data_IF_866748540657
#
_entry.id   IF_866748540657
#
_cell.length_a   1.000
_cell.length_b   1.000
_cell.length_c   1.000
_cell.angle_alpha   90.00
_cell.angle_beta   90.00
_cell.angle_gamma   90.00
#
_symmetry.space_group_name_H-M   'P 1'
#
loop_
_entity.id
_entity.type
_entity.pdbx_description
1 polymer ?
#
# COMPACT_ATOMS: atom_id res chain seq x y z
N UNK A 1 5.28 17.08 42.72
CA UNK A 1 5.37 15.40 42.46
C UNK A 1 6.69 15.18 43.30
N UNK A 2 7.00 14.33 44.25
CA UNK A 2 8.20 13.81 44.78
C UNK A 2 8.75 12.78 43.28
N UNK A 3 10.39 13.31 42.63
CA UNK A 3 11.22 12.08 42.42
C UNK A 3 11.40 11.47 42.92
N UNK A 4 11.12 10.15 42.80
CA UNK A 4 11.81 8.90 43.29
C UNK A 4 12.81 8.96 43.18
N UNK A 5 13.26 8.35 44.00
CA UNK A 5 14.81 8.15 44.46
C UNK A 5 15.38 7.18 43.36
N UNK A 6 16.08 7.05 42.37
CA UNK A 6 16.15 6.00 41.68
C UNK A 6 18.05 5.73 41.81
N UNK A 7 18.03 4.19 41.68
CA UNK A 7 18.78 3.20 42.07
C UNK A 7 19.85 2.77 40.11
N UNK A 8 21.14 2.95 40.50
CA UNK A 8 21.34 2.54 39.12
C UNK A 8 22.04 1.06 39.42
N UNK A 9 21.54 0.23 38.59
CA UNK A 9 22.14 -1.36 38.59
C UNK A 9 23.23 -1.85 36.92
N UNK A 10 24.53 -1.63 37.52
CA UNK A 10 25.43 -2.15 36.63
C UNK A 10 25.58 -4.24 36.63
N UNK A 11 25.13 -4.97 34.91
CA UNK A 11 25.13 -6.12 35.02
C UNK A 11 26.55 -6.37 34.14
N UNK A 12 27.00 -7.09 34.70
CA UNK A 12 28.19 -7.52 33.83
C UNK A 12 27.91 -9.17 33.57
N UNK A 13 27.85 -9.31 32.78
CA UNK A 13 27.90 -11.38 31.73
C UNK A 13 28.36 -11.25 30.56
N UNK A 14 28.25 -12.79 29.98
CA UNK A 14 28.87 -13.16 28.71
C UNK A 14 28.25 -12.67 27.72
N UNK A 15 28.68 -12.15 26.70
CA UNK A 15 27.94 -11.51 25.89
C UNK A 15 26.81 -12.60 25.02
N UNK A 16 27.09 -13.84 24.95
CA UNK A 16 26.29 -14.58 24.47
C UNK A 16 24.75 -14.64 25.10
N UNK A 17 24.93 -14.26 26.10
CA UNK A 17 23.41 -13.95 27.02
C UNK A 17 23.32 -12.47 27.68
N UNK A 18 23.67 -11.87 26.85
CA UNK A 18 23.25 -9.93 26.87
C UNK A 18 21.82 -10.14 26.27
N UNK A 19 21.46 -10.61 25.06
CA UNK A 19 20.04 -10.92 24.70
C UNK A 19 18.82 -11.12 25.80
N UNK A 20 19.59 -12.33 26.28
CA UNK A 20 18.67 -13.17 27.35
C UNK A 20 17.88 -12.04 28.70
N UNK A 21 19.22 -11.33 28.64
CA UNK A 21 19.21 -10.69 29.99
C UNK A 21 18.93 -9.32 29.60
N UNK A 22 18.71 -8.49 28.77
CA UNK A 22 18.08 -7.66 28.03
C UNK A 22 16.31 -7.82 28.34
N UNK A 23 16.19 -9.31 27.64
CA UNK A 23 14.84 -9.21 26.81
C UNK A 23 13.68 -9.52 28.98
N UNK A 24 14.94 -10.10 29.98
CA UNK A 24 14.33 -10.41 31.17
C UNK A 24 14.21 -8.98 31.82
N UNK A 25 14.88 -8.13 31.47
CA UNK A 25 15.14 -6.58 32.10
C UNK A 25 13.78 -5.97 31.87
N UNK A 26 13.70 -6.25 30.60
CA UNK A 26 12.57 -4.81 29.44
C UNK A 26 11.09 -6.04 29.96
N UNK A 27 11.16 -7.16 30.20
CA UNK A 27 9.81 -7.89 30.57
C UNK A 27 9.36 -7.31 32.31
N UNK A 28 10.66 -6.82 32.50
CA UNK A 28 10.57 -6.74 34.12
C UNK A 28 9.53 -5.23 34.12
N UNK A 29 9.95 -4.87 33.29
CA UNK A 29 9.50 -2.68 32.84
C UNK A 29 9.70 -1.87 33.61
N UNK A 30 10.83 -2.48 34.57
CA UNK A 30 11.15 -1.68 35.96
C UNK A 30 12.51 -0.34 35.68
N UNK A 31 13.42 -1.14 34.54
CA UNK A 31 14.47 -0.61 34.70
C UNK A 31 14.71 0.46 32.96
N UNK A 32 15.34 1.61 32.93
CA UNK A 32 15.67 2.30 32.00
C UNK A 32 17.35 1.76 31.33
N UNK A 33 17.63 1.38 30.11
CA UNK A 33 18.69 0.97 29.60
C UNK A 33 19.58 1.75 29.57
N UNK A 34 20.65 1.90 30.12
CA UNK A 34 21.17 3.23 29.83
C UNK A 34 22.36 2.23 29.00
N UNK A 35 23.17 2.93 27.59
CA UNK A 35 24.20 2.43 26.97
C UNK A 35 25.29 3.32 27.31
N UNK A 36 26.48 2.41 27.83
CA UNK A 36 27.61 2.94 27.86
C UNK A 36 28.71 2.90 26.98
N UNK A 37 28.06 2.63 26.19
CA UNK A 37 29.27 2.62 24.51
C UNK A 37 29.98 3.40 24.40
N UNK A 38 29.85 4.65 24.91
CA UNK A 38 30.84 5.73 24.35
C UNK A 38 32.32 5.64 24.71
N UNK A 39 32.86 5.35 26.51
CA UNK A 39 34.19 5.48 26.89
C UNK A 39 34.82 4.22 27.16
N UNK A 40 34.47 2.85 26.08
CA UNK A 40 35.08 1.76 26.57
C UNK A 40 35.40 0.64 25.05
N UNK A 41 35.19 1.12 23.77
CA UNK A 41 35.25 0.35 23.04
C UNK A 41 36.07 1.15 21.44
N UNK A 42 36.87 1.48 21.46
CA UNK A 42 37.99 1.78 20.26
C UNK A 42 38.41 0.37 19.45
N UNK A 43 37.64 -0.32 19.92
CA UNK A 43 37.92 -1.75 19.05
C UNK A 43 36.66 -2.16 17.54
N UNK A 44 37.36 -1.83 16.46
CA UNK A 44 37.09 -1.76 14.79
C UNK A 44 36.29 -3.24 14.87
N UNK A 45 35.55 -3.99 15.12
CA UNK A 45 34.51 -4.91 14.26
C UNK A 45 33.46 -5.28 14.57
N UNK A 46 32.58 -5.19 15.56
CA UNK A 46 30.96 -5.28 15.91
C UNK A 46 30.20 -5.21 15.05
N UNK A 47 30.18 -3.91 15.12
CA UNK A 47 28.51 -2.73 14.30
C UNK A 47 28.25 -3.73 13.06
N UNK A 48 29.61 -4.69 12.47
CA UNK A 48 28.87 -5.56 11.23
C UNK A 48 27.89 -6.41 10.87
N UNK A 49 27.62 -7.04 12.19
CA UNK A 49 27.16 -8.37 12.62
C UNK A 49 25.61 -8.06 12.83
N UNK A 50 25.85 -6.98 13.61
CA UNK A 50 24.06 -6.47 14.21
C UNK A 50 23.26 -5.95 12.88
N UNK A 51 23.88 -5.34 12.21
CA UNK A 51 23.25 -4.72 10.90
C UNK A 51 22.65 -5.42 9.58
N UNK A 52 23.31 -6.88 9.66
CA UNK A 52 22.69 -7.85 9.15
C UNK A 52 21.24 -8.43 9.56
N UNK A 53 20.59 -8.16 9.64
CA UNK A 53 18.77 -8.38 10.05
C UNK A 53 18.18 -7.47 10.81
N UNK A 54 18.04 -6.70 11.02
CA UNK A 54 17.01 -5.05 10.91
C UNK A 54 16.42 -4.87 9.89
N UNK A 55 16.96 -4.97 8.68
CA UNK A 55 16.23 -4.47 7.82
C UNK A 55 14.99 -5.39 7.08
N UNK A 56 15.29 -6.41 7.47
CA UNK A 56 13.73 -7.33 7.49
C UNK A 56 12.39 -7.21 8.48
N UNK A 57 12.99 -7.01 9.66
CA UNK A 57 11.90 -6.58 10.69
C UNK A 57 11.69 -5.61 10.50
N UNK A 58 12.32 -4.29 10.08
CA UNK A 58 12.12 -3.03 9.78
C UNK A 58 10.75 -3.13 8.67
N UNK A 59 10.70 -3.46 8.05
CA UNK A 59 10.32 -4.35 6.59
C UNK A 59 9.06 -4.62 7.08
N UNK A 60 9.05 -5.68 7.80
CA UNK A 60 7.56 -6.43 7.91
C UNK A 60 6.43 -4.95 9.09
N UNK A 61 6.65 -4.46 10.21
CA UNK A 61 6.32 -2.86 10.74
C UNK A 61 5.71 -2.26 9.68
N UNK A 62 6.73 -1.94 8.78
CA UNK A 62 5.97 -0.72 8.12
C UNK A 62 4.77 -1.47 6.94
N UNK A 63 5.15 -2.31 6.31
CA UNK A 63 4.09 -3.59 5.48
C UNK A 63 2.68 -3.72 6.22
N UNK A 64 2.64 -3.85 7.72
CA UNK A 64 1.92 -4.13 8.36
C UNK A 64 1.28 -2.86 8.85
N UNK A 65 2.18 -1.54 8.98
CA UNK A 65 1.12 -0.25 9.49
C UNK A 65 0.45 -0.09 7.69
N UNK A 66 1.09 -0.05 6.71
CA UNK A 66 0.17 0.10 5.24
C UNK A 66 -0.54 -0.74 5.04
N UNK A 67 -0.75 -1.96 5.57
CA UNK A 67 -1.76 -3.04 5.12
C UNK A 67 -3.04 -2.16 6.34
N UNK A 68 -2.82 -1.73 7.44
CA UNK A 68 -4.09 -0.72 8.78
C UNK A 68 -4.03 0.28 8.00
N UNK A 69 -3.25 1.04 7.20
CA UNK A 69 -3.83 2.23 7.16
C UNK A 69 -4.95 2.29 5.68
N UNK A 70 -4.46 0.85 4.55
CA UNK A 70 -5.25 0.89 3.39
C UNK A 70 -6.81 -0.09 4.17
N UNK A 71 -6.49 -0.66 5.51
CA UNK A 71 -7.68 -0.93 5.92
C UNK A 71 -8.83 -0.17 6.02
N UNK A 72 -8.43 0.43 7.31
CA UNK A 72 -9.08 1.92 7.92
C UNK A 72 -9.51 2.50 6.52
N UNK A 73 -8.95 2.75 5.49
CA UNK A 73 -9.62 3.76 4.11
C UNK A 73 -10.55 2.79 3.61
N UNK A 74 -10.78 1.37 3.79
CA UNK A 74 -11.71 0.73 3.06
C UNK A 74 -12.83 0.21 3.91
N UNK A 75 -12.59 0.16 5.46
CA UNK A 75 -13.70 0.10 6.73
C UNK A 75 -13.56 1.20 7.69
N UNK A 76 -13.77 2.83 7.84
CA UNK A 76 -13.15 3.27 8.67
C UNK A 76 -14.02 2.51 10.11
N UNK A 77 -13.44 1.90 11.20
CA UNK A 77 -13.79 2.04 12.23
C UNK A 77 -14.00 3.10 13.58
N UNK A 78 -15.02 3.45 14.37
CA UNK A 78 -15.19 4.62 15.22
C UNK A 78 -14.14 4.19 16.46
N UNK A 79 -12.93 5.12 16.18
CA UNK A 79 -12.05 4.87 17.20
C UNK A 79 -12.88 5.68 18.45
N UNK A 80 -13.32 5.09 19.86
CA UNK A 80 -13.77 6.31 20.95
C UNK A 80 -12.02 7.30 21.21
N UNK A 81 -12.91 8.46 21.04
CA UNK A 81 -12.09 9.79 21.34
C UNK A 81 -11.58 10.03 22.02
N UNK A 82 -11.23 8.82 23.26
CA UNK A 82 -10.33 9.02 24.51
C UNK A 82 -10.14 7.88 25.16
N UNK A 83 -9.52 6.82 24.01
CA UNK A 83 -9.00 5.97 24.47
C UNK A 83 -7.87 5.75 24.85
N UNK A 84 -7.01 5.67 26.23
CA UNK A 84 -5.67 5.94 26.53
C UNK A 84 -4.99 5.19 25.60
N UNK A 85 -4.06 4.67 25.54
CA UNK A 85 -3.22 3.51 25.56
C UNK A 85 -3.74 2.03 26.00
N UNK A 86 -4.44 1.54 24.95
CA UNK A 86 -4.36 0.26 24.94
C UNK A 86 -3.93 -0.67 25.72
N UNK A 87 -4.30 -0.88 27.45
CA UNK A 87 -3.57 -1.77 28.33
C UNK A 87 -3.41 -3.33 27.42
N UNK A 88 -2.44 -4.44 26.96
CA UNK A 88 -2.33 -5.18 26.61
C UNK A 88 -2.23 -6.06 27.16
N UNK A 89 -2.36 -7.14 28.06
CA UNK A 89 -1.66 -7.76 28.44
C UNK A 89 -0.46 -8.63 27.62
N UNK A 90 0.71 -9.18 28.86
CA UNK A 90 1.66 -9.81 27.68
C UNK A 90 1.26 -11.01 26.74
N UNK A 91 0.91 -11.79 27.97
CA UNK A 91 0.30 -13.12 27.41
C UNK A 91 -0.03 -12.76 25.75
N UNK A 92 -1.40 -11.72 25.47
CA UNK A 92 -2.43 -11.51 24.80
C UNK A 92 -1.00 -11.22 23.44
N UNK A 93 -0.13 -10.15 23.89
CA UNK A 93 1.09 -9.82 23.01
C UNK A 93 1.67 -11.06 22.29
N UNK A 94 2.61 -11.65 23.37
CA UNK A 94 3.35 -13.05 22.93
C UNK A 94 2.55 -13.82 22.08
N UNK A 95 1.44 -14.29 22.29
CA UNK A 95 0.08 -14.70 21.40
C UNK A 95 -0.06 -14.60 20.15
N UNK A 96 -0.13 -13.21 20.11
CA UNK A 96 -0.11 -12.64 18.34
C UNK A 96 1.35 -12.27 18.15
N UNK A 97 2.38 -12.64 18.45
CA UNK A 97 3.88 -12.73 17.95
C UNK A 97 3.56 -14.32 17.63
N UNK A 98 3.51 -15.37 18.13
CA UNK A 98 3.44 -16.76 17.77
C UNK A 98 2.57 -16.74 16.23
N UNK A 99 1.63 -16.03 16.04
CA UNK A 99 0.70 -15.83 15.11
C UNK A 99 1.37 -14.82 13.58
N UNK A 100 2.47 -14.27 13.78
CA UNK A 100 3.02 -13.92 12.61
C UNK A 100 2.98 -14.05 11.46
N UNK A 101 3.06 -15.22 11.11
CA UNK A 101 3.06 -15.87 10.11
C UNK A 101 2.03 -15.82 9.19
N UNK A 102 0.54 -15.49 9.97
CA UNK A 102 -0.84 -15.84 9.56
C UNK A 102 -0.89 -14.61 9.34
N UNK A 103 -0.86 -13.39 10.17
CA UNK A 103 -0.50 -12.22 9.84
C UNK A 103 -0.45 -11.45 8.14
N UNK A 104 1.17 -12.23 8.03
CA UNK A 104 1.98 -11.65 7.13
C UNK A 104 1.18 -12.64 6.21
N UNK A 105 0.52 -13.69 5.86
CA UNK A 105 -0.48 -14.08 4.83
C UNK A 105 -1.48 -13.44 4.48
N UNK A 106 -2.15 -12.86 5.31
CA UNK A 106 -3.33 -11.79 5.92
C UNK A 106 -3.27 -10.56 4.94
N UNK A 107 -1.68 -10.14 5.48
CA UNK A 107 -1.19 -8.51 4.39
C UNK A 107 -0.81 -8.85 2.96
N UNK A 108 -0.60 -9.98 3.07
CA UNK A 108 -0.14 -10.49 1.14
C UNK A 108 -1.06 -10.78 0.74
N UNK A 109 -2.29 -11.24 1.23
CA UNK A 109 -3.61 -11.18 0.80
C UNK A 109 -4.24 -10.01 0.23
N UNK A 110 -3.74 -9.28 1.25
CA UNK A 110 -4.50 -7.48 1.65
C UNK A 110 -3.92 -6.72 0.22
N UNK A 111 -2.83 -7.10 0.24
CA UNK A 111 -1.89 -6.35 -1.00
C UNK A 111 -2.10 -6.58 -2.14
N UNK A 112 -1.98 -8.19 -2.86
CA UNK A 112 -2.70 -8.90 -3.92
C UNK A 112 -4.13 -8.44 -4.61
N UNK A 113 -5.12 -8.56 -3.50
CA UNK A 113 -6.48 -7.80 -3.49
C UNK A 113 -6.55 -6.05 -4.04
N UNK A 114 -5.71 -5.33 -3.54
CA UNK A 114 -5.55 -4.16 -3.83
C UNK A 114 -4.79 -3.94 -5.41
N UNK A 115 -4.21 -4.91 -5.34
CA UNK A 115 -3.31 -4.62 -7.13
C UNK A 115 -4.25 -4.98 -8.04
N UNK A 116 -5.14 -6.04 -7.93
CA UNK A 116 -6.05 -6.90 -8.67
C UNK A 116 -7.07 -5.65 -8.80
N UNK A 117 -7.71 -5.26 -7.65
CA UNK A 117 -8.54 -4.02 -7.98
C UNK A 117 -8.12 -3.22 -8.39
N UNK A 118 -7.00 -2.52 -8.60
CA UNK A 118 -6.46 -1.23 -9.52
C UNK A 118 -6.15 -1.62 -11.13
N UNK A 119 -6.16 -3.26 -11.46
CA UNK A 119 -5.89 -4.07 -12.59
C UNK A 119 -7.54 -3.66 -13.86
N UNK A 120 -8.32 -4.28 -12.66
CA UNK A 120 -9.50 -4.45 -12.76
C UNK A 120 -10.52 -2.63 -12.77
N UNK A 121 -9.91 -2.02 -12.29
CA UNK A 121 -10.36 -0.58 -12.55
C UNK A 121 -9.41 0.19 -13.75
N UNK A 122 -8.60 0.01 -14.22
CA UNK A 122 -7.94 0.41 -15.50
C UNK A 122 -9.05 -0.12 -16.41
N UNK A 123 -9.13 -1.88 -16.45
CA UNK A 123 -9.52 -2.43 -17.88
C UNK A 123 -11.28 -1.33 -17.42
N UNK A 124 -11.91 -1.54 -16.54
CA UNK A 124 -13.56 -0.60 -16.53
C UNK A 124 -13.05 0.48 -17.59
N UNK A 125 -12.07 1.41 -17.15
CA UNK A 125 -11.99 2.61 -17.58
C UNK A 125 -11.83 2.68 -19.09
N UNK A 126 -10.78 1.95 -19.60
CA UNK A 126 -10.25 1.66 -21.18
C UNK A 126 -12.12 1.12 -21.61
N UNK A 127 -12.89 0.20 -21.15
CA UNK A 127 -13.52 -0.07 -21.72
C UNK A 127 -14.69 0.63 -22.06
N UNK A 128 -14.85 1.30 -20.85
CA UNK A 128 -15.91 2.48 -20.65
C UNK A 128 -15.50 3.78 -21.90
N UNK A 129 -14.16 4.38 -22.04
CA UNK A 129 -13.55 5.14 -22.57
C UNK A 129 -14.08 4.46 -24.39
N UNK A 130 -13.75 2.98 -25.02
CA UNK A 130 -14.32 2.54 -26.02
C UNK A 130 -15.65 2.07 -26.25
N UNK A 131 -16.74 2.57 -25.45
CA UNK A 131 -17.93 2.22 -25.26
C UNK A 131 -18.22 3.93 -25.75
N UNK A 132 -17.65 4.53 -24.84
CA UNK A 132 -17.94 6.43 -25.66
C UNK A 132 -17.65 6.98 -26.51
N UNK A 133 -16.62 6.06 -27.22
CA UNK A 133 -16.13 6.03 -28.59
C UNK A 133 -16.63 5.20 -29.84
N UNK A 134 -17.29 4.00 -29.57
CA UNK A 134 -17.90 3.63 -30.27
C UNK A 134 -20.03 4.29 -30.37
N UNK A 135 -20.56 4.71 -28.97
CA UNK A 135 -21.74 5.42 -28.59
C UNK A 135 -22.24 6.19 -29.99
N UNK A 136 -21.21 7.08 -30.74
CA UNK A 136 -22.32 7.69 -32.04
C UNK A 136 -22.40 6.94 -33.13
N UNK A 137 -21.60 5.68 -33.30
CA UNK A 137 -21.74 4.91 -34.55
C UNK A 137 -22.98 3.97 -34.05
N UNK A 138 -23.83 3.63 -33.23
CA UNK A 138 -24.72 3.03 -32.49
C UNK A 138 -25.75 2.66 -33.69
N UNK A 139 -25.82 3.98 -33.76
CA UNK A 139 -27.00 4.07 -34.94
C UNK A 139 -26.93 3.96 -36.80
N UNK A 140 -25.49 3.67 -37.12
CA UNK A 140 -24.98 3.83 -38.23
C UNK A 140 -25.24 2.05 -38.77
N UNK A 141 -26.52 2.03 -39.53
CA UNK A 141 -27.18 0.74 -40.43
C UNK A 141 -26.32 0.11 -41.25
N UNK A 142 -25.34 1.04 -41.80
CA UNK A 142 -24.38 0.71 -43.08
C UNK A 142 -23.19 -0.18 -42.01
N UNK A 143 -23.17 -1.21 -43.38
CA UNK A 143 -21.98 -2.39 -43.57
C UNK A 143 -20.98 -1.26 -43.68
N UNK A 144 -20.07 -1.35 -42.81
CA UNK A 144 -18.64 -0.41 -43.00
C UNK A 144 -17.58 -1.32 -44.00
N UNK A 145 -18.34 -2.36 -44.95
CA UNK A 145 -17.08 -3.36 -45.48
C UNK A 145 -18.22 -3.13 -47.02
N UNK A 146 -19.35 -2.24 -47.21
CA UNK A 146 -19.87 -1.79 -48.52
C UNK A 146 -19.34 -0.38 -49.35
N UNK A 147 -18.79 -0.91 -50.29
CA UNK A 147 -18.10 -0.43 -51.45
C UNK A 147 -19.44 0.69 -51.77
N UNK A 148 -20.41 0.88 -51.52
CA UNK A 148 -21.40 1.18 -52.23
C UNK A 148 -21.99 0.46 -53.65
N UNK A 149 -22.81 1.45 -53.88
CA UNK A 149 -23.60 0.53 -55.65
C UNK A 149 -22.81 1.35 -56.81
N UNK A 150 -23.26 0.93 -58.08
CA UNK A 150 -22.62 1.19 -59.75
C UNK A 150 -23.48 2.91 -59.79
N UNK A 151 -24.12 3.20 -58.31
CA UNK A 151 -24.73 4.84 -58.39
C UNK A 151 -24.48 5.61 -56.96
N UNK A 152 -24.05 4.90 -56.59
CA UNK A 152 -23.40 5.44 -55.01
C UNK A 152 -22.45 5.13 -54.66
N UNK A 153 -21.66 6.31 -53.97
CA UNK A 153 -20.42 5.80 -53.33
C UNK A 153 -20.28 6.68 -51.98
N UNK A 154 -19.83 5.63 -51.09
CA UNK A 154 -20.26 5.79 -49.70
C UNK A 154 -18.73 6.44 -49.28
N UNK A 155 -18.58 7.47 -48.54
CA UNK A 155 -17.30 8.16 -47.97
C UNK A 155 -17.90 8.21 -45.87
N UNK A 156 -16.63 7.04 -45.60
CA UNK A 156 -16.51 7.20 -44.01
C UNK A 156 -15.85 7.83 -43.16
N UNK A 157 -16.45 8.43 -42.52
CA UNK A 157 -15.36 9.93 -41.91
C UNK A 157 -15.66 10.61 -40.81
N UNK A 158 -15.11 11.17 -39.94
CA UNK A 158 -15.77 11.90 -38.38
C UNK A 158 -15.20 13.79 -39.44
N UNK A 159 -16.34 14.47 -39.19
CA UNK A 159 -15.77 15.97 -39.41
C UNK A 159 -16.01 16.81 -37.92
N UNK A 160 -14.59 17.55 -37.80
CA UNK A 160 -14.36 18.10 -36.30
C UNK A 160 -15.19 19.06 -36.15
N UNK A 161 -16.58 19.56 -36.82
CA UNK A 161 -17.08 20.22 -36.61
C UNK A 161 -18.99 20.39 -37.65
N UNK A 162 -19.87 20.82 -37.27
CA UNK A 162 -21.00 21.01 -37.70
C UNK A 162 -21.12 22.18 -39.10
N UNK A 163 -20.40 23.21 -39.36
CA UNK A 163 -19.98 24.13 -40.01
C UNK A 163 -19.32 23.59 -41.06
N UNK A 164 -18.62 22.52 -41.08
CA UNK A 164 -17.63 21.95 -42.46
C UNK A 164 -18.31 21.02 -42.82
N UNK A 165 -19.54 20.32 -42.12
CA UNK A 165 -21.11 19.25 -42.84
C UNK A 165 -21.44 20.19 -43.41
N UNK A 166 -22.00 21.76 -43.33
CA UNK A 166 -22.53 21.90 -44.46
C UNK A 166 -21.75 22.91 -45.59
N UNK A 167 -20.54 23.01 -45.04
CA UNK A 167 -19.89 23.51 -46.79
C UNK A 167 -19.70 22.47 -47.49
N UNK A 168 -19.35 21.46 -46.81
CA UNK A 168 -19.27 20.01 -47.95
C UNK A 168 -20.56 19.52 -48.78
N UNK A 169 -21.41 19.81 -47.83
CA UNK A 169 -22.78 19.43 -48.28
C UNK A 169 -23.15 20.74 -49.67
N UNK A 170 -22.96 21.72 -49.22
CA UNK A 170 -23.03 22.74 -50.74
C UNK A 170 -22.31 22.71 -51.65
N UNK A 171 -20.72 22.12 -51.37
CA UNK A 171 -19.66 21.82 -53.11
C UNK A 171 -20.51 20.74 -53.83
N UNK A 172 -21.30 19.84 -52.80
CA UNK A 172 -21.42 18.41 -53.54
C UNK A 172 -22.89 18.74 -53.61
N UNK A 173 -23.72 19.88 -53.69
CA UNK A 173 -25.11 20.07 -54.25
C UNK A 173 -24.56 20.94 -55.66
N UNK A 174 -23.52 21.20 -56.04
CA UNK A 174 -22.83 22.26 -57.16
C UNK A 174 -21.93 21.26 -57.93
N UNK A 175 -21.59 20.37 -57.74
CA UNK A 175 -21.50 18.96 -58.99
C UNK A 175 -22.53 18.23 -59.63
#
# INVERSE_FOLDING_TARGET
>A
MPIAKMDHLTVVGIRAEMNDVIHTLMEIGAVELIDQTSDLADDVDDQQTLLDNPSTETGYLSRIESAIETAKQLKPVKKKAFSGNRTVQSKDLMDIAQKEKDLLKSVTRLENNKNHLSELRVQIHRNETMIDLLKPWRSLELDLSDKGTRLVQIFLGSLESPEVVNELRERLAQE
#
